data_IF_371783104975
#
_entry.id   IF_371783104975
#
_cell.length_a   1.000
_cell.length_b   1.000
_cell.length_c   1.000
_cell.angle_alpha   90.00
_cell.angle_beta   90.00
_cell.angle_gamma   90.00
#
_symmetry.space_group_name_H-M   'P 1'
#
loop_
_entity.id
_entity.type
_entity.pdbx_description
1 polymer ?
#
# COMPACT_ATOMS: atom_id res chain seq x y z
N UNK A 1 -18.76 -15.82 -13.05
CA UNK A 1 -17.72 -16.19 -14.36
C UNK A 1 -18.29 -17.16 -15.36
N UNK A 2 -18.32 -18.21 -15.13
CA UNK A 2 -18.93 -18.97 -16.46
C UNK A 2 -20.16 -18.46 -16.73
N UNK A 3 -21.05 -18.38 -15.96
CA UNK A 3 -22.39 -17.72 -16.46
C UNK A 3 -22.44 -16.30 -17.44
N UNK A 4 -21.38 -15.69 -17.47
CA UNK A 4 -20.97 -13.95 -17.43
C UNK A 4 -21.93 -12.88 -17.26
N UNK A 5 -22.71 -12.99 -15.94
CA UNK A 5 -23.45 -12.34 -15.39
C UNK A 5 -23.92 -12.84 -13.94
N UNK A 6 -24.09 -12.01 -12.96
CA UNK A 6 -24.63 -12.20 -11.48
C UNK A 6 -26.17 -12.39 -11.41
N UNK A 7 -27.30 -12.12 -12.54
CA UNK A 7 -28.17 -12.48 -12.27
C UNK A 7 -28.95 -13.81 -12.97
N UNK A 8 -28.02 -15.10 -12.77
CA UNK A 8 -28.58 -16.18 -13.24
C UNK A 8 -28.33 -17.54 -11.88
N UNK A 9 -29.54 -17.80 -11.64
CA UNK A 9 -29.50 -18.82 -10.78
C UNK A 9 -28.91 -20.33 -11.03
N UNK A 10 -27.59 -20.24 -10.85
CA UNK A 10 -27.22 -21.24 -11.36
C UNK A 10 -27.36 -22.75 -10.42
N UNK A 11 -28.19 -22.65 -9.86
CA UNK A 11 -28.88 -23.97 -9.52
C UNK A 11 -29.98 -24.13 -10.14
N UNK A 12 -30.42 -23.66 -10.68
CA UNK A 12 -31.73 -23.88 -11.80
C UNK A 12 -31.75 -23.35 -13.66
N UNK A 13 -30.88 -22.85 -13.64
CA UNK A 13 -30.81 -21.71 -14.44
C UNK A 13 -29.42 -22.33 -15.22
N UNK A 14 -29.46 -22.70 -17.23
CA UNK A 14 -28.32 -23.07 -17.68
C UNK A 14 -27.14 -21.60 -18.01
N UNK A 15 -26.23 -22.57 -17.48
CA UNK A 15 -24.77 -21.00 -17.62
C UNK A 15 -24.57 -20.90 -19.30
N UNK A 16 -25.42 -22.19 -20.46
CA UNK A 16 -25.25 -21.61 -21.25
C UNK A 16 -25.22 -22.40 -22.33
N UNK A 17 -24.89 -22.81 -23.92
CA UNK A 17 -25.14 -23.71 -24.25
C UNK A 17 -24.12 -24.40 -25.10
N UNK A 18 -24.40 -25.97 -25.05
CA UNK A 18 -23.22 -26.77 -25.98
C UNK A 18 -23.24 -26.82 -27.22
N UNK A 19 -22.08 -27.10 -28.13
CA UNK A 19 -22.19 -27.18 -29.87
C UNK A 19 -23.16 -27.53 -30.45
N UNK A 20 -24.30 -28.40 -30.23
CA UNK A 20 -25.46 -28.82 -30.54
C UNK A 20 -26.77 -28.14 -30.33
N UNK A 21 -25.77 -27.21 -29.16
CA UNK A 21 -27.61 -26.03 -29.27
C UNK A 21 -28.40 -26.46 -27.69
N UNK A 22 -27.86 -27.54 -27.05
CA UNK A 22 -28.24 -28.47 -26.11
C UNK A 22 -28.19 -27.22 -24.63
N UNK A 23 -28.64 -26.63 -23.46
CA UNK A 23 -28.90 -26.32 -22.39
C UNK A 23 -27.62 -26.98 -21.23
N UNK A 24 -26.36 -25.98 -20.75
CA UNK A 24 -25.53 -26.84 -19.83
C UNK A 24 -25.78 -26.20 -18.98
N UNK A 25 -26.18 -26.82 -17.84
CA UNK A 25 -26.07 -26.66 -16.11
C UNK A 25 -24.66 -26.87 -15.44
N UNK A 26 -24.75 -26.07 -14.21
CA UNK A 26 -23.64 -26.24 -13.21
C UNK A 26 -23.52 -27.51 -13.13
N UNK A 27 -24.35 -28.49 -13.08
CA UNK A 27 -24.20 -30.23 -12.79
C UNK A 27 -23.82 -30.48 -13.62
N UNK A 28 -23.71 -30.25 -14.94
CA UNK A 28 -23.51 -30.85 -16.14
C UNK A 28 -21.86 -30.57 -16.39
N UNK A 29 -21.23 -29.82 -15.82
CA UNK A 29 -19.41 -29.62 -15.30
C UNK A 29 -18.95 -29.41 -14.53
N UNK A 30 -19.75 -29.33 -13.12
CA UNK A 30 -18.86 -29.22 -11.93
C UNK A 30 -18.52 -31.22 -11.83
N UNK A 31 -17.71 -31.18 -10.98
CA UNK A 31 -16.96 -32.56 -10.45
C UNK A 31 -18.22 -33.10 -9.73
N UNK A 32 -18.20 -34.40 -9.70
CA UNK A 32 -18.96 -35.16 -8.07
C UNK A 32 -17.74 -35.33 -6.92
N UNK A 33 -18.45 -35.40 -6.23
CA UNK A 33 -17.52 -35.92 -4.72
C UNK A 33 -16.45 -36.76 -5.22
N UNK A 34 -17.52 -38.06 -5.79
CA UNK A 34 -16.44 -39.12 -5.88
C UNK A 34 -15.39 -39.22 -6.72
N UNK A 35 -15.94 -38.05 -8.36
CA UNK A 35 -14.57 -38.03 -8.85
C UNK A 35 -13.34 -36.83 -8.11
N UNK A 36 -13.64 -36.06 -7.09
CA UNK A 36 -13.26 -35.26 -6.62
C UNK A 36 -12.26 -36.42 -5.75
N UNK A 37 -13.02 -37.11 -4.97
CA UNK A 37 -12.03 -38.07 -4.16
C UNK A 37 -11.12 -39.14 -4.91
N UNK A 38 -11.61 -39.79 -5.92
CA UNK A 38 -10.62 -40.07 -6.67
C UNK A 38 -9.45 -39.77 -7.42
N UNK A 39 -9.53 -38.45 -7.70
CA UNK A 39 -8.78 -37.59 -8.46
C UNK A 39 -7.44 -37.44 -7.52
N UNK A 40 -8.30 -36.92 -5.92
CA UNK A 40 -7.11 -36.84 -4.80
C UNK A 40 -6.27 -38.10 -4.49
N UNK A 41 -7.26 -39.04 -4.77
CA UNK A 41 -6.23 -40.06 -4.15
C UNK A 41 -5.66 -40.65 -5.15
N UNK A 42 -5.45 -40.51 -6.40
CA UNK A 42 -4.91 -40.68 -7.37
C UNK A 42 -3.86 -39.83 -7.69
N UNK A 43 -3.36 -38.54 -7.85
CA UNK A 43 -2.59 -37.82 -7.33
C UNK A 43 -1.83 -37.09 -6.08
N UNK A 44 -2.56 -37.12 -5.43
CA UNK A 44 -1.72 -36.57 -3.55
C UNK A 44 -1.37 -37.89 -3.29
N UNK A 45 -0.07 -38.04 -3.95
CA UNK A 45 0.29 -39.30 -3.77
C UNK A 45 1.43 -39.28 -2.18
N UNK A 46 2.06 -40.19 -1.54
CA UNK A 46 3.09 -39.62 -1.00
C UNK A 46 4.68 -39.30 -1.55
N UNK A 47 4.72 -40.12 -2.79
CA UNK A 47 5.86 -40.07 -3.86
C UNK A 47 5.97 -38.82 -4.47
N UNK A 48 4.61 -37.95 -4.63
CA UNK A 48 4.72 -36.15 -4.65
C UNK A 48 5.08 -35.17 -3.63
N UNK A 49 4.79 -35.83 -2.43
CA UNK A 49 5.19 -35.64 -1.53
C UNK A 49 6.61 -35.42 -1.18
N UNK A 50 7.13 -36.58 -1.44
CA UNK A 50 8.93 -37.14 -1.23
C UNK A 50 9.79 -36.55 -2.53
N UNK A 51 9.11 -36.04 -3.77
CA UNK A 51 9.91 -35.47 -4.94
C UNK A 51 9.66 -34.02 -4.64
N UNK A 52 8.69 -33.52 -4.61
CA UNK A 52 8.37 -31.94 -3.77
C UNK A 52 9.05 -31.58 -2.49
N UNK A 53 9.29 -32.50 -1.36
CA UNK A 53 10.57 -32.29 -0.53
C UNK A 53 11.61 -32.40 -0.69
N UNK A 54 12.65 -33.63 -1.81
CA UNK A 54 13.43 -33.96 -2.09
C UNK A 54 14.39 -32.60 -1.42
N UNK A 55 14.65 -31.79 -2.12
CA UNK A 55 15.32 -30.14 -2.58
C UNK A 55 15.07 -29.27 -1.21
N UNK A 56 13.95 -29.21 -0.44
CA UNK A 56 13.72 -28.30 0.33
C UNK A 56 14.99 -27.33 1.06
N UNK A 57 16.00 -28.11 1.24
CA UNK A 57 16.57 -27.51 1.90
C UNK A 57 18.12 -26.81 1.08
N UNK A 58 17.42 -27.15 -0.36
CA UNK A 58 18.60 -26.92 -1.43
C UNK A 58 18.46 -25.19 -1.69
N UNK A 59 17.27 -24.84 -1.48
CA UNK A 59 16.89 -23.83 -2.39
C UNK A 59 16.35 -23.64 -3.83
N UNK A 60 16.30 -22.58 -4.85
CA UNK A 60 16.08 -22.37 -6.17
C UNK A 60 17.62 -22.51 -6.39
N UNK A 61 17.75 -22.60 -7.70
CA UNK A 61 18.77 -21.73 -8.57
C UNK A 61 19.68 -20.72 -8.44
N UNK A 62 18.34 -19.45 -8.10
CA UNK A 62 18.54 -18.55 -8.34
C UNK A 62 19.12 -18.04 -6.65
N UNK A 63 18.19 -18.66 -5.65
CA UNK A 63 18.77 -18.39 -4.20
C UNK A 63 20.09 -18.73 -4.21
N UNK A 64 20.65 -20.28 -4.34
CA UNK A 64 22.00 -20.62 -4.35
C UNK A 64 23.04 -19.56 -5.11
N UNK A 65 22.85 -18.91 -6.19
CA UNK A 65 23.02 -17.89 -7.01
C UNK A 65 23.94 -16.51 -6.32
N UNK A 66 23.05 -16.50 -4.98
CA UNK A 66 23.12 -15.21 -4.95
C UNK A 66 24.40 -14.89 -3.47
N UNK A 67 25.42 -13.74 -4.20
CA UNK A 67 26.48 -13.37 -3.54
C UNK A 67 26.43 -12.87 -2.73
N UNK A 68 26.47 -13.21 -1.24
CA UNK A 68 26.49 -12.99 -0.16
C UNK A 68 27.89 -12.32 0.49
N UNK A 69 28.48 -12.02 0.96
CA UNK A 69 29.47 -11.36 1.67
C UNK A 69 29.47 -11.55 2.95
N UNK A 70 30.63 -12.41 3.43
CA UNK A 70 30.85 -12.94 4.74
C UNK A 70 31.53 -11.67 5.61
N UNK A 71 30.84 -10.84 5.86
CA UNK A 71 30.53 -10.14 6.87
C UNK A 71 29.77 -9.79 8.11
N UNK A 72 30.33 -9.62 9.15
CA UNK A 72 30.02 -9.24 10.59
C UNK A 72 27.99 -8.77 10.53
N UNK A 73 28.70 -8.05 9.05
CA UNK A 73 26.94 -6.90 9.59
C UNK A 73 27.03 -6.63 7.60
N UNK A 74 25.87 -6.92 7.27
CA UNK A 74 25.49 -7.03 6.20
C UNK A 74 25.78 -5.51 5.33
N UNK A 75 26.62 -5.43 4.38
CA UNK A 75 26.91 -4.30 3.37
C UNK A 75 25.38 -4.30 2.60
N UNK A 76 24.73 -3.11 2.97
CA UNK A 76 23.40 -2.50 1.99
C UNK A 76 23.82 -1.72 1.21
N UNK A 77 23.79 -2.48 -0.70
CA UNK A 77 23.94 -1.67 -1.21
C UNK A 77 22.80 -0.86 -1.46
N UNK A 78 23.11 0.66 -2.33
CA UNK A 78 22.31 1.76 -2.62
C UNK A 78 20.95 0.65 -3.41
N UNK A 79 19.68 1.22 -3.02
CA UNK A 79 18.53 0.44 -3.34
C UNK A 79 17.54 1.54 -3.29
N UNK A 80 16.52 1.91 -4.87
CA UNK A 80 15.56 1.96 -4.83
C UNK A 80 14.36 1.50 -4.32
N UNK A 81 14.36 0.45 -3.61
CA UNK A 81 13.11 -0.59 -3.01
C UNK A 81 13.27 -0.33 -1.54
N UNK A 82 14.49 -0.27 -1.19
CA UNK A 82 15.12 -0.43 0.47
C UNK A 82 16.06 0.62 0.80
N UNK A 83 15.17 1.61 1.87
CA UNK A 83 16.35 3.25 2.32
C UNK A 83 17.04 2.32 3.89
N UNK A 84 17.67 3.08 4.46
CA UNK A 84 18.30 3.30 5.99
C UNK A 84 16.98 4.10 6.53
N UNK A 85 16.28 3.77 7.22
CA UNK A 85 14.95 4.02 8.06
C UNK A 85 15.66 5.17 8.82
N UNK A 86 14.63 6.87 8.62
CA UNK A 86 15.42 7.75 9.78
C UNK A 86 14.82 7.91 10.46
N UNK A 87 14.00 7.29 11.35
CA UNK A 87 13.76 6.93 12.62
C UNK A 87 14.44 6.91 13.69
N UNK A 88 15.50 6.35 13.59
CA UNK A 88 16.64 6.04 14.62
C UNK A 88 17.60 6.82 14.62
N UNK A 89 18.00 7.82 13.79
CA UNK A 89 18.69 8.82 13.14
C UNK A 89 18.53 9.84 14.56
N UNK A 90 18.21 10.41 15.00
CA UNK A 90 17.63 11.05 16.04
C UNK A 90 17.20 10.97 17.30
N UNK A 91 16.99 9.27 17.42
CA UNK A 91 16.70 9.00 18.49
C UNK A 91 17.17 8.57 19.79
N UNK A 92 17.40 9.50 21.21
CA UNK A 92 17.98 9.61 21.98
C UNK A 92 17.69 8.30 22.69
N UNK A 93 18.68 8.22 23.83
CA UNK A 93 18.39 6.83 25.06
C UNK A 93 17.46 7.21 25.78
N UNK A 94 17.31 8.34 25.97
CA UNK A 94 15.86 8.76 26.66
C UNK A 94 14.50 9.37 26.21
N UNK A 95 13.36 9.12 26.24
CA UNK A 95 12.49 9.75 25.79
C UNK A 95 12.70 11.78 25.82
N UNK A 96 11.97 12.11 24.75
CA UNK A 96 12.01 13.52 24.78
C UNK A 96 10.83 13.64 26.12
N UNK A 97 11.05 15.43 26.26
CA UNK A 97 9.86 15.68 27.34
C UNK A 97 8.83 15.78 26.54
N UNK A 98 7.65 15.82 26.91
CA UNK A 98 6.32 15.92 25.95
C UNK A 98 6.73 18.09 26.34
N UNK A 99 6.05 18.48 24.72
CA UNK A 99 6.33 19.91 24.82
C UNK A 99 5.00 20.13 23.74
N UNK A 100 4.39 21.54 24.54
CA UNK A 100 3.31 22.00 23.60
C UNK A 100 3.41 22.19 22.30
N UNK A 101 2.54 21.91 21.09
CA UNK A 101 2.61 22.24 19.99
C UNK A 101 1.98 23.63 19.65
N UNK A 102 2.53 24.62 19.21
CA UNK A 102 2.11 25.63 18.86
C UNK A 102 2.56 26.06 17.27
N UNK A 103 1.50 27.50 17.10
CA UNK A 103 1.67 27.30 15.97
C UNK A 103 1.71 26.68 14.63
N UNK A 104 1.11 25.44 15.12
CA UNK A 104 0.68 24.42 13.74
C UNK A 104 -0.18 25.12 12.50
N UNK A 105 -0.05 24.28 11.63
CA UNK A 105 -0.92 24.58 10.42
C UNK A 105 -1.72 23.23 10.22
N UNK A 106 -3.01 23.23 9.72
CA UNK A 106 -3.65 22.21 9.67
C UNK A 106 -3.29 21.64 7.78
N UNK A 107 -2.72 20.29 7.72
CA UNK A 107 -2.24 19.99 6.49
C UNK A 107 -3.33 19.05 5.62
N UNK A 108 -4.13 18.56 6.75
CA UNK A 108 -5.22 18.25 5.71
C UNK A 108 -6.56 17.86 6.90
N UNK A 109 -7.71 18.63 6.69
CA UNK A 109 -9.05 18.23 7.35
C UNK A 109 -9.92 17.41 6.58
N UNK A 110 -10.26 16.63 6.68
CA UNK A 110 -11.22 15.85 6.31
C UNK A 110 -12.21 15.35 7.07
N UNK A 111 -13.47 14.44 6.38
CA UNK A 111 -14.49 14.09 7.02
C UNK A 111 -14.66 12.99 7.24
N UNK A 112 -15.65 11.96 7.98
CA UNK A 112 -15.86 10.99 8.31
C UNK A 112 -15.25 9.44 8.03
N UNK A 113 -15.14 8.72 8.30
CA UNK A 113 -14.44 6.98 7.67
C UNK A 113 -13.52 7.31 6.59
N UNK A 114 -12.54 7.92 7.05
CA UNK A 114 -10.89 7.80 6.43
C UNK A 114 -10.28 6.78 7.01
N UNK A 115 -10.40 5.75 6.38
CA UNK A 115 -9.61 4.72 6.59
C UNK A 115 -7.79 5.11 6.13
N UNK A 116 -7.48 4.21 7.18
CA UNK A 116 -5.88 3.46 6.96
C UNK A 116 -5.47 3.51 5.56
N UNK A 117 -6.64 2.90 4.48
CA UNK A 117 -6.14 3.01 3.08
C UNK A 117 -6.47 4.55 2.39
N UNK A 118 -6.44 4.93 3.36
CA UNK A 118 -6.87 6.60 2.78
C UNK A 118 -5.53 7.10 2.89
N UNK A 119 -5.14 7.00 3.73
CA UNK A 119 -3.76 7.70 4.66
C UNK A 119 -1.85 7.14 4.35
N UNK A 120 -2.35 5.68 4.63
CA UNK A 120 -1.58 5.42 3.71
C UNK A 120 -0.95 4.79 2.32
N UNK A 121 0.05 5.26 1.51
CA UNK A 121 -0.15 4.85 0.27
C UNK A 121 -0.48 3.38 -0.37
N UNK A 122 -1.34 2.86 -1.34
CA UNK A 122 -1.73 2.33 -1.74
C UNK A 122 -1.62 1.80 -3.42
N UNK A 123 -1.71 0.75 -4.47
CA UNK A 123 -1.46 0.50 -5.29
C UNK A 123 -0.85 1.16 -6.42
N UNK A 124 -0.83 1.03 -7.54
CA UNK A 124 0.34 2.04 -8.44
C UNK A 124 0.76 3.49 -8.30
N UNK A 125 1.93 4.08 -8.51
CA UNK A 125 2.73 5.01 -8.39
C UNK A 125 2.60 5.64 -9.59
N UNK A 126 1.80 6.82 -9.69
CA UNK A 126 1.37 7.59 -10.70
C UNK A 126 2.92 8.45 -11.28
N UNK A 127 3.00 8.63 -12.98
CA UNK A 127 3.92 9.36 -13.01
C UNK A 127 4.74 10.62 -12.25
N UNK A 128 3.15 11.31 -12.28
CA UNK A 128 3.43 12.75 -12.25
C UNK A 128 3.29 12.98 -10.67
N UNK A 129 3.27 12.38 -10.05
CA UNK A 129 2.74 11.99 -8.60
C UNK A 129 4.18 12.49 -8.14
N UNK A 130 4.12 13.17 -6.23
CA UNK A 130 5.69 13.03 -6.03
C UNK A 130 6.57 12.00 -5.61
N UNK A 131 6.15 10.73 -5.42
CA UNK A 131 6.69 10.00 -5.54
C UNK A 131 7.14 9.50 -6.83
N UNK A 132 6.26 9.34 -8.08
CA UNK A 132 7.14 9.86 -9.57
C UNK A 132 8.30 9.92 -9.92
N UNK A 133 7.80 11.22 -9.39
CA UNK A 133 8.99 12.55 -9.71
C UNK A 133 10.22 11.89 -8.91
N UNK A 134 10.19 11.30 -7.47
CA UNK A 134 11.42 11.37 -7.23
C UNK A 134 11.71 10.23 -7.83
N UNK A 135 11.19 8.74 -8.14
CA UNK A 135 11.74 8.03 -8.37
C UNK A 135 12.30 8.25 -9.93
N UNK A 136 11.79 9.03 -10.91
CA UNK A 136 12.59 9.32 -12.27
C UNK A 136 14.01 10.18 -11.68
N UNK A 137 13.60 11.15 -10.77
CA UNK A 137 14.90 11.44 -10.25
C UNK A 137 16.06 10.71 -9.65
N UNK A 138 15.72 9.43 -9.22
CA UNK A 138 16.44 8.34 -8.77
C UNK A 138 16.71 7.62 -10.11
N UNK A 139 16.76 7.54 -11.45
CA UNK A 139 16.96 6.88 -12.48
C UNK A 139 15.92 6.08 -12.93
N UNK A 140 15.28 5.75 -12.11
CA UNK A 140 13.77 4.64 -12.19
C UNK A 140 12.85 5.16 -13.66
N UNK A 141 12.36 4.26 -15.00
CA UNK A 141 11.90 4.41 -15.60
C UNK A 141 9.93 4.31 -15.09
N UNK A 142 9.42 4.92 -15.60
CA UNK A 142 7.41 4.79 -15.39
C UNK A 142 7.21 3.23 -15.12
N UNK A 143 8.07 2.36 -16.51
CA UNK A 143 6.98 0.86 -16.72
C UNK A 143 8.22 0.51 -15.46
N UNK A 144 9.05 0.79 -14.72
CA UNK A 144 9.65 -0.22 -13.49
C UNK A 144 9.35 0.78 -11.71
N UNK A 145 8.11 1.17 -11.75
CA UNK A 145 7.95 1.88 -10.68
C UNK A 145 7.45 1.14 -9.95
N UNK A 146 6.82 0.04 -10.49
CA UNK A 146 5.72 -1.01 -9.32
C UNK A 146 4.84 -0.19 -8.43
N UNK A 147 5.02 -0.82 -7.59
CA UNK A 147 3.70 -0.33 -6.77
C UNK A 147 4.16 0.14 -5.12
N UNK A 148 4.03 1.03 -4.18
CA UNK A 148 4.21 1.35 -3.19
C UNK A 148 4.23 0.54 -2.14
N UNK A 149 3.23 -0.92 -2.51
CA UNK A 149 3.91 -1.81 -2.00
C UNK A 149 4.62 -3.03 -1.55
N UNK A 150 5.32 -2.32 -3.22
CA UNK A 150 6.56 -3.39 -3.15
C UNK A 150 7.76 -2.23 -2.82
N UNK A 151 7.68 -1.25 -2.46
CA UNK A 151 8.81 -0.49 -2.00
C UNK A 151 8.07 0.36 -0.90
N UNK A 152 7.49 -0.07 0.03
CA UNK A 152 7.04 0.13 1.25
C UNK A 152 8.42 0.36 2.27
N UNK A 153 9.79 -0.31 2.16
CA UNK A 153 10.92 -0.19 2.43
C UNK A 153 11.68 0.73 2.48
N UNK A 154 11.19 1.82 1.50
CA UNK A 154 11.69 3.01 1.08
C UNK A 154 10.85 3.53 1.55
N UNK A 155 11.11 5.25 2.30
CA UNK A 155 10.73 5.57 3.28
C UNK A 155 9.86 6.75 2.54
N UNK A 156 11.12 7.36 1.50
CA UNK A 156 11.20 8.40 0.69
C UNK A 156 9.65 8.06 -0.14
N UNK A 157 9.98 7.10 -0.81
CA UNK A 157 8.45 6.74 -1.60
C UNK A 157 7.37 6.90 -1.26
N UNK A 158 7.03 6.09 0.22
CA UNK A 158 6.37 6.12 1.20
C UNK A 158 5.79 7.61 1.31
N UNK A 159 6.57 8.35 1.72
CA UNK A 159 6.01 9.39 2.52
C UNK A 159 5.54 10.27 1.08
N UNK A 160 5.84 10.51 0.31
CA UNK A 160 5.31 11.24 -0.77
C UNK A 160 4.07 10.33 -1.34
N UNK A 161 3.75 9.62 -0.81
CA UNK A 161 2.28 8.47 -1.25
C UNK A 161 1.24 8.84 -0.58
N UNK A 162 1.55 9.98 0.67
CA UNK A 162 0.59 9.78 1.84
C UNK A 162 -0.11 10.57 2.06
N UNK A 163 -1.37 10.48 1.84
CA UNK A 163 -2.93 10.98 1.75
C UNK A 163 -3.26 10.87 0.04
N UNK A 164 -2.70 10.16 -0.75
CA UNK A 164 -2.51 10.10 -2.15
C UNK A 164 -3.80 9.61 -2.68
N UNK A 165 -4.88 8.82 -1.74
CA UNK A 165 -5.64 7.82 -2.19
C UNK A 165 -6.65 9.04 -3.21
N UNK A 166 -6.79 8.65 -4.52
CA UNK A 166 -7.78 9.33 -5.34
C UNK A 166 -9.21 10.09 -4.95
N UNK A 167 -9.63 9.15 -4.15
CA UNK A 167 -10.63 9.58 -3.27
C UNK A 167 -11.04 10.48 -2.50
N UNK A 168 -9.57 10.45 -1.74
CA UNK A 168 -9.48 11.55 -0.58
C UNK A 168 -10.16 13.18 -1.09
N UNK A 169 -10.56 13.59 0.34
CA UNK A 169 -11.39 15.08 -0.25
C UNK A 169 -10.85 15.73 1.23
N UNK A 170 -10.13 16.57 0.63
CA UNK A 170 -9.53 17.37 1.85
C UNK A 170 -10.00 18.69 1.91
N UNK A 171 -11.05 18.90 2.75
CA UNK A 171 -11.67 20.36 2.60
C UNK A 171 -10.76 21.35 2.84
N UNK A 172 -9.53 21.93 2.79
CA UNK A 172 -8.68 22.82 2.83
C UNK A 172 -8.34 22.74 1.51
N UNK A 173 -9.17 22.29 0.34
CA UNK A 173 -8.84 21.68 -1.05
C UNK A 173 -10.10 21.64 -1.87
N UNK A 174 -11.36 22.58 -1.75
CA UNK A 174 -12.74 22.53 -2.41
C UNK A 174 -12.77 22.34 -3.65
N UNK A 175 -13.35 21.21 -3.54
CA UNK A 175 -13.82 20.66 -5.44
C UNK A 175 -12.48 19.96 -6.17
N UNK A 176 -11.74 20.00 -5.19
CA UNK A 176 -10.51 18.60 -5.68
C UNK A 176 -10.84 17.27 -5.23
N UNK A 177 -10.30 16.57 -5.51
CA UNK A 177 -9.70 14.94 -4.84
C UNK A 177 -8.37 14.92 -5.59
N UNK A 178 -7.95 13.77 -4.09
CA UNK A 178 -6.41 13.06 -4.36
C UNK A 178 -5.71 14.00 -3.43
N UNK A 179 -4.19 14.39 -3.23
CA UNK A 179 -3.45 14.47 -2.90
C UNK A 179 -3.33 16.22 -2.74
N UNK A 180 -4.88 16.71 -2.79
CA UNK A 180 -4.43 18.22 -3.04
C UNK A 180 -4.57 18.64 -1.46
N UNK A 181 -4.01 19.94 -0.98
CA UNK A 181 -4.68 21.35 -0.46
C UNK A 181 -4.56 22.31 -0.49
N UNK A 182 -4.31 23.28 0.61
CA UNK A 182 -3.88 24.54 0.76
C UNK A 182 -3.01 24.79 1.58
N UNK A 183 -1.48 25.53 1.18
CA UNK A 183 -0.73 26.14 2.04
C UNK A 183 -1.13 27.33 2.72
N UNK A 184 -0.81 27.48 4.02
CA UNK A 184 -1.50 28.79 4.44
C UNK A 184 0.23 29.30 5.50
N UNK A 185 0.40 30.62 4.91
CA UNK A 185 -0.59 31.31 4.82
C UNK A 185 -0.74 31.93 3.33
N UNK A 186 0.14 31.32 2.28
CA UNK A 186 0.61 31.62 1.01
C UNK A 186 -1.14 31.61 0.40
N UNK A 187 -1.68 30.61 0.35
CA UNK A 187 -3.02 30.40 -0.39
C UNK A 187 -2.63 29.60 -1.92
N UNK A 188 -1.55 28.99 -1.39
CA UNK A 188 -1.04 28.32 -3.20
C UNK A 188 -1.75 27.00 -2.88
N UNK A 189 -2.33 26.28 -3.93
CA UNK A 189 -2.70 25.27 -4.20
C UNK A 189 -1.52 23.97 -4.52
N UNK A 190 -1.83 22.77 -4.18
CA UNK A 190 -0.51 21.83 -4.09
C UNK A 190 -0.62 20.71 -3.55
N UNK A 191 0.07 19.81 -4.16
CA UNK A 191 0.05 18.33 -3.00
C UNK A 191 -0.04 18.15 -1.89
N UNK A 192 -0.59 17.73 -0.75
CA UNK A 192 -0.17 17.91 0.59
C UNK A 192 1.30 17.13 1.02
N UNK A 193 2.13 16.57 0.57
CA UNK A 193 3.58 16.28 0.37
C UNK A 193 4.50 17.46 0.14
N UNK A 194 4.39 18.46 -0.89
CA UNK A 194 4.67 19.55 -1.01
C UNK A 194 4.18 20.81 -0.16
N UNK A 195 3.19 21.05 0.46
CA UNK A 195 2.78 21.60 1.54
C UNK A 195 3.52 21.55 2.72
N UNK A 196 3.49 19.87 3.25
CA UNK A 196 4.20 19.73 4.54
C UNK A 196 5.34 19.23 4.41
N UNK A 197 6.27 19.38 3.12
CA UNK A 197 7.55 19.81 3.45
C UNK A 197 7.88 20.93 3.48
N UNK A 198 6.93 22.20 2.79
CA UNK A 198 7.01 23.36 3.47
C UNK A 198 7.32 24.12 4.40
N UNK A 199 5.58 23.28 4.94
CA UNK A 199 6.03 23.99 6.45
C UNK A 199 7.49 23.48 7.09
N UNK A 200 7.52 22.11 7.08
CA UNK A 200 8.91 21.82 7.78
C UNK A 200 10.37 22.45 7.55
N UNK A 201 10.39 23.07 6.13
CA UNK A 201 11.57 23.42 6.04
C UNK A 201 10.90 25.26 6.67
N UNK A 202 9.94 25.19 6.61
CA UNK A 202 9.60 26.91 7.56
C UNK A 202 10.07 26.86 9.30
N UNK A 203 9.74 25.66 9.74
CA UNK A 203 9.82 24.51 10.99
C UNK A 203 8.68 25.03 11.78
N UNK A 204 7.74 25.23 10.99
CA UNK A 204 5.94 25.09 11.06
C UNK A 204 5.37 24.08 11.33
N UNK A 205 5.21 22.97 12.29
CA UNK A 205 4.49 22.06 12.75
C UNK A 205 3.19 21.44 12.08
N UNK A 206 2.73 20.53 11.42
CA UNK A 206 1.83 20.32 10.93
C UNK A 206 0.58 19.42 11.62
N UNK A 207 -0.32 19.84 11.41
CA UNK A 207 -1.26 18.88 11.97
C UNK A 207 -2.80 18.64 11.06
N UNK A 208 -3.18 17.27 11.65
CA UNK A 208 -4.91 16.57 10.68
C UNK A 208 -5.81 16.57 11.37
N UNK A 209 -6.88 16.97 11.01
CA UNK A 209 -8.44 17.16 11.75
C UNK A 209 -9.08 15.93 10.72
N UNK A 210 -9.69 15.07 11.34
CA UNK A 210 -10.71 14.50 10.97
C UNK A 210 -11.93 13.79 11.86
N UNK A 211 -13.07 13.34 11.03
CA UNK A 211 -13.90 13.20 11.54
C UNK A 211 -14.26 12.13 12.25
N UNK A 212 -15.23 11.32 12.26
CA UNK A 212 -15.35 9.98 12.76
C UNK A 212 -14.42 9.00 12.21
N UNK A 213 -14.25 8.42 12.97
CA UNK A 213 -13.58 6.14 12.37
C UNK A 213 -12.49 7.09 11.61
N UNK A 214 -11.64 8.25 12.32
CA UNK A 214 -10.55 8.42 11.42
C UNK A 214 -9.49 7.66 12.22
N UNK A 215 -8.63 7.05 10.70
CA UNK A 215 -7.17 5.55 10.91
C UNK A 215 -8.14 4.03 10.89
N UNK A 216 -9.60 3.81 11.02
CA UNK A 216 -9.83 2.82 11.00
C UNK A 216 -9.43 1.46 9.61
N UNK A 217 -9.73 0.49 9.76
CA UNK A 217 -9.47 -0.76 8.90
C UNK A 217 -8.32 -1.27 8.84
N UNK A 218 -7.31 -1.83 7.96
CA UNK A 218 -6.39 -2.26 8.28
C UNK A 218 -5.35 -1.71 9.25
N UNK A 219 -4.07 -2.36 9.84
CA UNK A 219 -3.10 -2.20 10.83
C UNK A 219 -2.16 -1.68 9.70
N UNK A 220 -2.15 -0.60 9.03
CA UNK A 220 -1.08 -0.03 8.09
C UNK A 220 -0.08 0.95 8.91
N UNK A 221 0.95 0.45 9.63
CA UNK A 221 1.90 1.24 10.43
C UNK A 221 2.31 2.74 9.55
N UNK A 222 2.23 2.42 8.16
CA UNK A 222 2.38 3.46 7.08
C UNK A 222 1.07 4.92 7.12
N UNK A 223 0.05 4.32 7.82
CA UNK A 223 -0.86 5.61 8.48
C UNK A 223 -0.64 6.42 9.67
N UNK A 224 0.57 6.06 10.23
CA UNK A 224 1.11 6.95 11.59
C UNK A 224 2.47 7.53 10.61
N UNK A 225 3.57 6.29 10.55
CA UNK A 225 4.65 6.90 10.25
C UNK A 225 4.88 7.88 8.85
N UNK A 226 4.18 7.71 7.70
CA UNK A 226 3.56 8.27 7.10
C UNK A 226 3.97 10.16 7.23
N UNK A 227 2.56 10.61 7.74
CA UNK A 227 2.08 11.58 8.29
C UNK A 227 3.16 12.34 9.37
N UNK A 228 4.11 11.27 10.23
CA UNK A 228 5.25 12.12 10.82
C UNK A 228 6.14 12.34 10.27
N UNK A 229 6.52 11.25 9.21
CA UNK A 229 7.94 11.86 8.78
C UNK A 229 7.46 13.57 7.84
N UNK A 230 6.22 13.63 7.46
CA UNK A 230 5.96 14.85 6.79
C UNK A 230 5.67 16.30 7.76
N UNK A 231 5.67 15.78 9.02
CA UNK A 231 5.69 16.73 10.31
C UNK A 231 4.51 16.99 11.07
N UNK A 232 3.77 15.97 10.84
CA UNK A 232 2.24 15.94 11.83
C UNK A 232 2.79 15.45 12.89
N UNK A 233 2.20 16.67 13.83
CA UNK A 233 2.54 16.64 15.46
C UNK A 233 1.52 16.02 15.95
N UNK A 234 0.25 16.13 15.29
CA UNK A 234 -0.99 15.51 16.04
C UNK A 234 -2.25 15.35 15.24
N UNK A 235 -2.99 14.26 15.87
CA UNK A 235 -3.99 13.99 14.56
C UNK A 235 -5.43 14.41 15.85
N UNK A 236 -6.46 15.11 15.38
CA UNK A 236 -7.71 15.31 15.81
C UNK A 236 -8.61 15.06 15.15
N UNK A 237 -9.60 13.79 15.69
CA UNK A 237 -10.34 13.06 15.30
C UNK A 237 -11.44 12.95 16.32
N UNK A 238 -12.98 13.01 15.70
CA UNK A 238 -14.20 12.96 16.39
C UNK A 238 -13.85 11.06 16.89
N UNK A 239 -14.67 11.23 18.27
CA UNK A 239 -14.69 9.36 18.17
C UNK A 239 -15.78 8.64 17.91
#
# INVERSE_FOLDING_TARGET
ALAGNMNVDITKEPLGKASDGSPVYLKDIWPTEDEIQQYIAENVTGDLFKEKYADVFKGSGEWNELQVSKTSVYDWPESTYIKHPPFFEVMGKEPEALTAIENARCLVKVGDSITTDHISPAGAIAEDSPAGEYLQAQGVEPKDFNSYGSRRGNHEVMMRGTFANVRLQNQLAPGTRGSATTHFPSGDSMSIFHAAMRYKDDGVPAIVIGGKEYGTGSSRDWAAKGPSLMGVKAVLAES
#
